data_IF_712599461582
#
_entry.id   IF_712599461582
#
_cell.length_a   1.000
_cell.length_b   1.000
_cell.length_c   1.000
_cell.angle_alpha   90.00
_cell.angle_beta   90.00
_cell.angle_gamma   90.00
#
_symmetry.space_group_name_H-M   'P 1'
#
loop_
_entity.id
_entity.type
_entity.pdbx_description
1 polymer ?
#
# COMPACT_ATOMS: atom_id res chain seq x y z
N UNK A 1 -14.22 22.84 4.13
CA UNK A 1 -13.86 21.41 3.80
C UNK A 1 -14.50 21.62 2.54
N UNK A 2 -13.85 21.35 1.16
CA UNK A 2 -14.52 21.23 0.33
C UNK A 2 -15.37 20.38 0.32
N UNK A 3 -16.26 20.43 -0.19
CA UNK A 3 -17.11 18.90 -0.78
C UNK A 3 -17.78 18.61 -2.19
N UNK A 4 -17.55 19.69 -3.48
CA UNK A 4 -17.77 19.77 -4.69
C UNK A 4 -16.68 18.38 -5.70
N UNK A 5 -17.36 18.08 -6.29
CA UNK A 5 -16.60 17.18 -7.56
C UNK A 5 -15.81 17.61 -8.40
N UNK A 6 -14.46 17.72 -8.64
CA UNK A 6 -13.57 17.99 -9.52
C UNK A 6 -13.80 17.23 -10.71
N UNK A 7 -14.05 17.38 -11.44
CA UNK A 7 -13.51 16.49 -13.09
C UNK A 7 -12.29 17.14 -13.83
N UNK A 8 -11.97 16.83 -15.01
CA UNK A 8 -11.06 16.93 -15.31
C UNK A 8 -10.53 18.33 -16.10
N UNK A 9 -12.09 18.65 -16.68
CA UNK A 9 -11.61 20.17 -17.24
C UNK A 9 -12.17 21.23 -16.35
N UNK A 10 -12.20 21.29 -14.83
CA UNK A 10 -12.50 21.96 -13.49
C UNK A 10 -10.82 22.10 -12.79
N UNK A 11 -9.90 20.96 -13.66
CA UNK A 11 -8.70 21.11 -12.67
C UNK A 11 -8.13 22.24 -12.52
N UNK A 12 -7.82 22.69 -14.12
CA UNK A 12 -7.21 24.42 -14.60
C UNK A 12 -7.17 25.18 -13.48
N UNK A 13 -8.90 25.34 -13.12
CA UNK A 13 -9.71 26.45 -12.46
C UNK A 13 -9.11 26.36 -10.89
N UNK A 14 -8.89 24.66 -10.15
CA UNK A 14 -8.39 24.37 -8.48
C UNK A 14 -7.34 25.22 -8.35
N UNK A 15 -7.77 25.99 -7.03
CA UNK A 15 -6.39 26.38 -6.64
C UNK A 15 -5.05 25.72 -6.76
N UNK A 16 -3.99 26.35 -6.68
CA UNK A 16 -2.70 25.45 -7.25
C UNK A 16 -2.01 24.63 -6.04
N UNK A 17 -2.71 24.74 -4.80
CA UNK A 17 -2.28 24.04 -3.39
C UNK A 17 -3.64 22.63 -3.87
N UNK A 18 -4.42 22.62 -4.57
CA UNK A 18 -5.49 21.49 -4.70
C UNK A 18 -4.52 20.58 -5.83
N UNK A 19 -4.02 21.41 -7.37
CA UNK A 19 -3.38 20.36 -7.80
C UNK A 19 -2.31 20.19 -7.26
N UNK A 20 -1.32 20.78 -6.50
CA UNK A 20 -0.27 20.39 -6.45
C UNK A 20 -0.62 18.91 -5.20
N UNK A 21 -1.41 18.78 -4.51
CA UNK A 21 -1.83 17.62 -3.40
C UNK A 21 -1.67 16.66 -4.27
N UNK A 22 -2.96 16.60 -5.45
CA UNK A 22 -3.28 15.89 -6.07
C UNK A 22 -2.51 15.18 -6.72
N UNK A 23 -1.37 15.97 -7.46
CA UNK A 23 -0.25 15.23 -8.04
C UNK A 23 0.84 14.23 -7.37
N UNK A 24 1.03 14.92 -5.83
CA UNK A 24 1.82 14.32 -5.25
C UNK A 24 1.12 13.16 -4.65
N UNK A 25 -0.69 12.88 -4.41
CA UNK A 25 -1.40 11.58 -4.40
C UNK A 25 -0.96 10.81 -5.82
N UNK A 26 -1.48 10.88 -6.89
CA UNK A 26 -1.01 10.14 -7.73
C UNK A 26 0.68 9.78 -8.74
N UNK A 27 1.43 10.94 -8.11
CA UNK A 27 3.04 10.14 -7.94
C UNK A 27 3.19 9.42 -7.10
N UNK A 28 3.00 9.49 -5.86
CA UNK A 28 2.71 9.05 -4.45
C UNK A 28 2.71 7.20 -4.60
N UNK A 29 1.43 6.85 -5.08
CA UNK A 29 0.63 5.98 -5.38
C UNK A 29 1.17 5.14 -6.69
N UNK A 30 1.48 5.83 -7.95
CA UNK A 30 2.60 5.42 -8.81
C UNK A 30 3.54 4.46 -8.12
N UNK A 31 3.78 5.15 -7.74
CA UNK A 31 5.39 4.47 -6.84
C UNK A 31 5.14 3.07 -6.16
N UNK A 32 3.53 3.16 -5.30
CA UNK A 32 3.41 2.13 -4.63
C UNK A 32 3.08 0.86 -5.42
N UNK A 33 2.45 1.34 -6.19
CA UNK A 33 1.86 0.19 -7.81
C UNK A 33 2.95 -0.66 -8.09
N UNK A 34 4.64 -0.07 -7.93
CA UNK A 34 5.63 -0.26 -8.86
C UNK A 34 6.31 -1.06 -7.75
N UNK A 35 6.52 -0.68 -6.73
CA UNK A 35 7.28 -0.86 -5.10
C UNK A 35 7.14 -2.27 -5.35
N UNK A 36 6.19 -2.51 -4.90
CA UNK A 36 5.55 -4.27 -4.70
C UNK A 36 6.33 -4.81 -5.21
N UNK A 37 5.73 -5.36 -7.29
CA UNK A 37 6.83 -6.27 -8.03
C UNK A 37 7.88 -6.16 -8.23
N UNK A 38 8.55 -4.61 -7.76
CA UNK A 38 10.20 -4.32 -8.04
C UNK A 38 10.86 -5.50 -6.76
N UNK A 39 9.91 -5.97 -5.44
CA UNK A 39 10.72 -6.54 -4.24
C UNK A 39 10.78 -8.31 -4.49
N UNK A 40 9.55 -8.26 -5.03
CA UNK A 40 9.28 -9.89 -5.01
C UNK A 40 9.17 -10.58 -6.43
N UNK A 41 8.88 -9.44 -7.46
CA UNK A 41 8.76 -10.77 -9.22
C UNK A 41 10.43 -11.30 -9.33
N UNK A 42 11.15 -10.77 -9.11
CA UNK A 42 12.39 -11.48 -9.67
C UNK A 42 13.12 -12.72 -9.18
N UNK A 43 12.72 -12.50 -7.37
CA UNK A 43 13.64 -13.79 -6.79
C UNK A 43 12.47 -15.17 -5.74
N UNK A 44 11.16 -13.83 -5.54
CA UNK A 44 10.00 -14.67 -4.71
C UNK A 44 9.32 -15.56 -6.06
N UNK A 45 8.78 -14.57 -7.15
CA UNK A 45 8.17 -15.62 -8.02
C UNK A 45 8.85 -17.09 -8.62
N UNK A 46 10.20 -17.14 -9.11
CA UNK A 46 10.81 -18.38 -9.13
C UNK A 46 10.77 -19.58 -7.90
N UNK A 47 11.26 -18.87 -6.78
CA UNK A 47 11.04 -19.83 -4.99
C UNK A 47 9.79 -20.39 -4.62
N UNK A 48 8.83 -19.67 -5.32
CA UNK A 48 7.39 -19.50 -4.37
C UNK A 48 7.40 -21.14 -4.39
N UNK A 49 6.98 -21.73 -3.47
CA UNK A 49 7.03 -23.45 -2.91
C UNK A 49 5.66 -23.95 -3.86
N UNK A 50 4.70 -23.75 -4.80
CA UNK A 50 3.89 -24.51 -5.56
C UNK A 50 3.65 -23.85 -6.71
N UNK A 51 3.38 -24.25 -7.94
CA UNK A 51 2.68 -24.00 -8.89
C UNK A 51 1.85 -22.82 -8.71
N UNK A 52 0.59 -22.84 -8.14
CA UNK A 52 -0.13 -22.24 -7.55
C UNK A 52 0.40 -21.19 -7.37
N UNK A 53 1.03 -21.29 -6.24
CA UNK A 53 1.58 -19.87 -5.41
C UNK A 53 2.31 -19.14 -6.14
N UNK A 54 2.94 -19.90 -7.38
CA UNK A 54 3.95 -19.03 -8.26
C UNK A 54 2.91 -18.43 -9.54
N UNK A 55 1.65 -18.70 -9.95
CA UNK A 55 0.45 -18.19 -10.55
C UNK A 55 0.14 -16.89 -9.91
N UNK A 56 0.16 -17.77 -8.17
CA UNK A 56 -0.55 -15.79 -7.63
C UNK A 56 0.43 -15.02 -8.10
N UNK A 57 1.91 -15.13 -7.18
CA UNK A 57 2.25 -14.07 -7.13
C UNK A 57 2.67 -13.46 -8.86
N UNK A 58 2.43 -14.11 -9.86
CA UNK A 58 2.83 -13.34 -11.43
C UNK A 58 1.38 -12.75 -11.65
N UNK A 59 0.33 -12.90 -11.20
CA UNK A 59 -1.06 -12.56 -11.18
C UNK A 59 -1.29 -10.72 -10.18
N UNK A 60 -0.51 -10.98 -9.27
CA UNK A 60 -0.44 -10.23 -8.37
C UNK A 60 -0.10 -9.20 -8.99
N UNK A 61 1.70 -9.06 -9.42
CA UNK A 61 3.03 -8.53 -10.23
C UNK A 61 1.95 -7.91 -11.19
N UNK A 62 1.03 -8.75 -12.15
CA UNK A 62 0.34 -8.64 -13.47
C UNK A 62 -0.52 -6.83 -13.15
N UNK A 63 -1.35 -7.22 -11.57
CA UNK A 63 -2.72 -6.44 -11.37
C UNK A 63 -1.75 -5.65 -10.83
N UNK A 64 -0.90 -5.24 -10.32
CA UNK A 64 -0.07 -4.00 -9.57
C UNK A 64 0.65 -3.00 -10.87
N UNK A 65 0.72 -4.41 -11.99
CA UNK A 65 1.58 -2.99 -12.96
C UNK A 65 0.17 -2.54 -13.67
N UNK A 66 -1.03 -3.19 -13.71
CA UNK A 66 -1.91 -2.55 -14.26
C UNK A 66 -2.63 -1.46 -13.46
N UNK A 67 -2.74 -1.64 -12.15
CA UNK A 67 -2.69 -0.08 -11.24
C UNK A 67 -2.02 0.99 -11.58
N UNK A 68 -0.86 0.71 -11.79
CA UNK A 68 0.16 1.67 -12.19
C UNK A 68 -0.57 2.23 -13.62
N UNK A 69 -0.69 1.72 -14.18
CA UNK A 69 -0.95 1.70 -15.66
C UNK A 69 -2.45 2.59 -15.43
N UNK A 70 -3.28 2.49 -14.88
CA UNK A 70 -4.28 3.12 -14.49
C UNK A 70 -3.82 4.72 -14.06
N UNK A 71 -3.44 4.52 -13.11
CA UNK A 71 -3.01 5.82 -12.09
C UNK A 71 -1.99 6.75 -12.74
N UNK A 72 -1.49 6.43 -14.05
CA UNK A 72 -0.53 7.04 -14.88
C UNK A 72 -1.44 7.67 -15.90
N UNK A 73 -2.36 7.04 -16.41
CA UNK A 73 -3.21 7.41 -17.40
C UNK A 73 -4.23 8.80 -16.06
N UNK A 74 -4.51 8.77 -15.25
CA UNK A 74 -4.94 9.68 -14.66
C UNK A 74 -4.20 11.16 -14.44
N UNK A 75 -3.07 10.52 -13.82
CA UNK A 75 -1.99 11.50 -14.01
C UNK A 75 -1.74 12.14 -14.91
N UNK A 76 -1.46 11.89 -16.23
CA UNK A 76 -0.69 12.08 -17.77
C UNK A 76 -2.33 12.68 -18.25
N UNK A 77 -3.44 12.44 -17.88
CA UNK A 77 -4.22 12.98 -18.43
C UNK A 77 -4.49 14.93 -17.86
N UNK A 78 -3.99 15.01 -16.85
CA UNK A 78 -4.12 16.20 -16.37
C UNK A 78 -2.18 17.21 -16.27
N UNK A 79 -1.66 16.40 -17.48
CA UNK A 79 -0.14 16.80 -17.61
C UNK A 79 1.39 16.30 -16.98
N UNK A 80 0.66 15.38 -15.81
CA UNK A 80 1.60 14.95 -14.57
C UNK A 80 2.23 13.16 -15.22
N UNK A 81 3.50 13.34 -15.56
CA UNK A 81 4.55 12.54 -15.88
C UNK A 81 5.06 12.20 -14.84
N UNK A 82 4.83 10.52 -14.90
CA UNK A 82 5.19 9.69 -13.42
C UNK A 82 5.93 8.57 -14.01
N UNK A 83 6.41 8.36 -15.23
CA UNK A 83 6.74 7.44 -15.20
C UNK A 83 8.22 7.25 -15.36
N UNK A 84 8.98 8.23 -14.60
CA UNK A 84 9.94 8.01 -13.85
C UNK A 84 9.97 7.27 -12.49
N UNK A 85 8.98 6.70 -12.09
CA UNK A 85 9.12 5.86 -10.97
C UNK A 85 9.53 3.86 -11.65
N UNK A 86 8.92 4.21 -12.66
CA UNK A 86 9.73 2.62 -13.51
C UNK A 86 11.04 2.26 -13.13
N UNK A 87 12.11 3.51 -13.39
CA UNK A 87 13.61 3.37 -13.59
C UNK A 87 13.80 3.54 -12.00
N UNK A 88 13.43 3.56 -11.54
CA UNK A 88 13.67 3.98 -10.16
C UNK A 88 14.18 2.80 -9.24
N UNK A 89 15.16 2.51 -8.48
CA UNK A 89 15.85 1.50 -7.24
C UNK A 89 15.20 1.83 -6.41
N UNK A 90 14.63 0.68 -5.20
CA UNK A 90 14.34 0.48 -4.25
C UNK A 90 14.61 1.52 -3.72
N UNK A 91 16.27 2.29 -3.11
CA UNK A 91 16.76 2.94 -2.55
C UNK A 91 15.89 4.36 -2.98
N UNK A 92 15.19 4.69 -4.13
CA UNK A 92 14.82 6.18 -4.45
C UNK A 92 13.39 6.13 -4.21
N UNK A 93 12.52 5.28 -3.36
CA UNK A 93 11.27 4.90 -3.49
C UNK A 93 10.72 5.77 -2.06
N UNK A 94 9.36 6.48 -2.50
CA UNK A 94 9.07 6.93 -1.53
C UNK A 94 8.63 6.70 -0.24
N UNK A 95 8.61 5.34 -0.06
CA UNK A 95 7.77 4.64 0.94
C UNK A 95 9.08 3.76 1.72
N UNK A 96 9.65 3.66 2.92
CA UNK A 96 10.73 3.21 3.78
C UNK A 96 9.90 1.27 2.97
N UNK A 97 8.86 0.99 3.42
CA UNK A 97 8.46 -0.26 3.10
C UNK A 97 9.20 -0.77 1.88
N UNK A 98 9.19 -0.62 0.72
CA UNK A 98 9.72 -0.36 -0.61
C UNK A 98 10.77 -0.26 -1.19
N UNK A 99 12.07 0.28 0.48
CA UNK A 99 13.45 0.10 0.19
C UNK A 99 14.29 -0.91 0.72
N UNK A 100 13.45 -1.87 1.65
CA UNK A 100 14.01 -3.32 1.94
C UNK A 100 14.02 -4.24 0.55
N UNK A 101 13.96 -5.68 0.89
CA UNK A 101 13.91 -6.61 0.53
C UNK A 101 13.23 -7.70 0.72
N UNK A 102 12.85 -9.04 -0.33
CA UNK A 102 11.70 -9.45 0.16
C UNK A 102 12.73 -10.66 0.47
N UNK A 103 12.81 -11.71 0.89
CA UNK A 103 14.30 -13.09 1.05
C UNK A 103 13.53 -14.00 1.19
N UNK A 104 12.46 -14.25 1.86
CA UNK A 104 12.14 -15.41 2.36
C UNK A 104 10.21 -15.56 1.97
N UNK A 105 9.79 -16.82 1.50
CA UNK A 105 8.40 -17.00 1.00
C UNK A 105 7.90 -16.51 2.64
N UNK A 106 7.88 -16.56 3.91
CA UNK A 106 7.31 -15.80 4.50
C UNK A 106 7.94 -14.66 4.97
N UNK A 107 8.63 -13.68 4.70
CA UNK A 107 8.45 -12.50 4.05
C UNK A 107 7.45 -11.85 3.49
N UNK A 108 7.53 -12.67 1.90
CA UNK A 108 6.15 -12.44 1.06
C UNK A 108 5.29 -12.48 1.64
N UNK A 109 4.62 -13.48 2.06
CA UNK A 109 3.30 -13.78 2.99
C UNK A 109 2.97 -12.75 3.77
N UNK A 110 3.96 -12.46 4.72
CA UNK A 110 3.64 -11.36 6.03
C UNK A 110 3.63 -9.80 5.32
N UNK A 111 4.39 -9.72 4.10
CA UNK A 111 4.31 -8.28 3.37
C UNK A 111 2.60 -8.41 2.41
N UNK A 112 2.22 -9.46 2.41
CA UNK A 112 1.14 -9.32 1.64
C UNK A 112 -0.57 -9.28 2.25
N UNK A 113 0.08 -9.72 3.89
CA UNK A 113 -0.79 -9.65 5.15
C UNK A 113 -0.85 -7.92 5.45
N UNK A 114 0.26 -7.16 5.37
CA UNK A 114 0.37 -5.90 6.32
C UNK A 114 0.63 -5.03 5.37
N UNK A 115 1.54 -5.38 4.14
CA UNK A 115 2.02 -4.14 3.03
C UNK A 115 0.79 -3.84 2.33
N UNK A 116 0.11 -4.58 1.61
CA UNK A 116 -0.99 -4.33 0.74
C UNK A 116 -1.92 -3.95 1.64
N UNK A 117 -1.94 -4.91 2.49
CA UNK A 117 -3.53 -3.91 3.67
C UNK A 117 -3.45 -2.61 3.43
N UNK A 118 -2.13 -2.04 4.11
CA UNK A 118 -1.94 -0.89 4.13
C UNK A 118 -2.43 -0.25 3.02
N UNK A 119 -1.74 -0.47 1.41
CA UNK A 119 -2.02 -0.25 0.02
C UNK A 119 -3.24 -0.10 -0.30
N UNK A 120 -4.53 -1.02 0.23
CA UNK A 120 -5.86 -1.19 0.32
C UNK A 120 -6.58 0.13 1.07
N UNK A 121 -6.11 0.33 2.51
CA UNK A 121 -6.42 1.39 3.21
C UNK A 121 -6.23 2.80 2.20
N UNK A 122 -5.10 2.94 1.76
CA UNK A 122 -4.57 4.10 1.23
C UNK A 122 -5.45 4.28 0.02
N UNK A 123 -5.62 3.26 -0.83
CA UNK A 123 -6.99 3.33 -1.79
C UNK A 123 -8.64 3.52 -1.49
N UNK A 124 -8.90 2.91 -0.15
CA UNK A 124 -9.90 3.22 0.19
C UNK A 124 -10.26 4.92 0.46
N UNK A 125 -8.99 5.41 1.16
CA UNK A 125 -8.94 7.05 1.20
C UNK A 125 -9.28 8.03 0.21
N UNK A 126 -9.02 7.37 -0.82
CA UNK A 126 -8.79 8.38 -2.70
C UNK A 126 -10.49 7.23 -2.81
N UNK A 127 -11.20 6.57 -2.46
CA UNK A 127 -12.52 6.69 -2.59
C UNK A 127 -13.43 7.44 -2.36
N UNK A 128 -13.88 7.91 -3.37
CA UNK A 128 -14.85 9.27 -3.47
C UNK A 128 -14.07 10.33 -3.08
N UNK A 129 -13.09 10.64 -2.82
CA UNK A 129 -12.69 11.85 -2.99
C UNK A 129 -13.48 13.04 -3.65
N UNK A 130 -12.56 14.17 -3.49
CA UNK A 130 -13.38 15.49 -4.57
C UNK A 130 -12.57 15.45 -6.14
N UNK A 131 -11.43 14.53 -6.34
CA UNK A 131 -11.45 14.49 -8.33
C UNK A 131 -11.77 13.26 -8.68
N UNK A 132 -12.69 13.24 -9.20
CA UNK A 132 -13.99 12.24 -10.35
C UNK A 132 -12.56 11.24 -10.70
N UNK A 133 -11.88 11.17 -11.75
CA UNK A 133 -11.58 10.44 -12.36
C UNK A 133 -10.78 9.78 -11.52
N UNK A 134 -9.75 10.00 -10.60
CA UNK A 134 -9.05 8.86 -9.46
C UNK A 134 -10.40 8.21 -9.07
N UNK A 135 -11.40 8.64 -8.08
CA UNK A 135 -12.80 8.06 -8.03
C UNK A 135 -12.88 6.54 -8.75
N UNK A 136 -13.43 7.01 -10.17
CA UNK A 136 -13.52 6.58 -10.99
C UNK A 136 -12.97 5.25 -11.27
N UNK A 137 -11.20 4.69 -11.22
CA UNK A 137 -10.61 3.63 -11.52
C UNK A 137 -10.46 2.67 -10.34
N UNK A 138 -11.34 3.38 -9.14
CA UNK A 138 -10.95 2.67 -7.64
C UNK A 138 -11.19 1.42 -7.64
N UNK A 139 -12.51 1.37 -7.75
CA UNK A 139 -13.47 0.24 -7.75
C UNK A 139 -12.74 -1.33 -7.92
N UNK A 140 -12.21 -1.06 -9.35
CA UNK A 140 -11.46 -2.54 -9.58
C UNK A 140 -10.18 -2.84 -8.97
N UNK A 141 -9.31 -1.55 -8.97
CA UNK A 141 -8.43 -1.52 -8.00
C UNK A 141 -8.46 -2.21 -6.94
N UNK A 142 -9.19 -1.58 -5.47
CA UNK A 142 -9.46 -2.18 -4.26
C UNK A 142 -9.99 -3.54 -4.42
N UNK A 143 -10.65 -3.69 -5.35
CA UNK A 143 -11.49 -5.25 -5.36
C UNK A 143 -9.84 -6.00 -5.86
N UNK A 144 -9.15 -6.36 -6.28
CA UNK A 144 -8.05 -6.71 -6.67
C UNK A 144 -7.25 -6.96 -5.22
N UNK A 145 -6.95 -5.87 -5.13
CA UNK A 145 -5.82 -5.47 -3.12
C UNK A 145 -6.99 -6.88 -2.27
N UNK A 146 -8.05 -6.32 -2.04
CA UNK A 146 -8.84 -7.34 -1.41
C UNK A 146 -8.33 -8.75 -1.20
N UNK A 147 -7.64 -9.23 -2.49
CA UNK A 147 -7.81 -10.23 -2.83
C UNK A 147 -5.68 -10.53 -3.04
N UNK A 148 -5.16 -9.44 -2.90
CA UNK A 148 -3.99 -9.77 -2.61
C UNK A 148 -3.81 -9.46 -1.13
N UNK A 149 -4.50 -9.33 -0.20
CA UNK A 149 -4.21 -9.32 1.14
C UNK A 149 -5.22 -10.40 1.63
N UNK A 150 -6.22 -10.66 1.05
CA UNK A 150 -6.89 -12.42 1.74
C UNK A 150 -6.03 -13.69 1.21
N UNK A 151 -4.95 -13.40 0.21
CA UNK A 151 -3.56 -13.86 -0.34
C UNK A 151 -2.84 -13.98 0.97
N UNK A 152 -1.90 -13.22 0.84
CA UNK A 152 -1.24 -12.87 2.06
C UNK A 152 -1.81 -13.60 3.36
N UNK A 153 -2.90 -13.14 4.14
CA UNK A 153 -3.42 -13.62 4.87
C UNK A 153 -3.71 -14.84 5.29
N UNK A 154 -4.22 -15.48 4.15
CA UNK A 154 -3.83 -17.12 4.19
C UNK A 154 -3.11 -17.97 4.23
N UNK A 155 -1.70 -17.43 3.45
CA UNK A 155 -0.32 -17.59 3.51
C UNK A 155 0.14 -17.76 4.51
N UNK A 156 0.41 -16.64 5.27
CA UNK A 156 0.79 -16.05 6.37
C UNK A 156 0.20 -17.39 7.65
N UNK A 157 -1.33 -17.59 7.47
CA UNK A 157 -2.00 -18.16 8.90
C UNK A 157 -1.51 -19.36 8.27
N UNK A 158 -1.41 -19.82 6.71
CA UNK A 158 -0.51 -21.21 6.54
C UNK A 158 0.81 -22.06 7.27
N UNK A 159 1.14 -20.90 6.99
CA UNK A 159 2.68 -20.72 7.66
C UNK A 159 3.18 -20.83 8.89
N UNK A 160 2.11 -20.22 9.83
CA UNK A 160 2.51 -20.37 11.32
C UNK A 160 1.81 -21.41 11.57
N UNK A 161 1.15 -22.20 11.06
CA UNK A 161 0.64 -23.27 11.45
C UNK A 161 1.07 -24.71 11.14
N UNK A 162 2.13 -24.57 10.30
CA UNK A 162 3.50 -25.93 9.82
C UNK A 162 4.08 -26.43 11.18
N UNK A 163 4.42 -25.29 12.45
CA UNK A 163 5.63 -26.34 13.22
C UNK A 163 5.70 -24.75 13.75
N UNK A 164 6.61 -25.38 14.91
CA UNK A 164 7.69 -24.08 15.08
C UNK A 164 8.92 -23.11 14.86
N UNK A 165 9.26 -23.89 14.15
CA UNK A 165 10.35 -23.37 13.12
C UNK A 165 9.83 -22.45 12.12
N UNK A 166 8.78 -23.11 11.56
CA UNK A 166 8.01 -21.97 10.48
C UNK A 166 7.54 -20.75 11.29
N UNK A 167 6.60 -20.82 12.34
CA UNK A 167 6.24 -19.93 13.08
C UNK A 167 7.12 -18.67 13.53
N UNK A 168 8.20 -18.94 14.00
CA UNK A 168 9.51 -18.00 14.54
C UNK A 168 10.02 -17.80 12.66
N UNK A 169 10.00 -18.30 12.18
CA UNK A 169 10.44 -17.19 10.64
C UNK A 169 9.12 -16.34 10.53
N UNK A 170 8.01 -16.66 10.27
CA UNK A 170 6.85 -15.79 10.26
C UNK A 170 6.62 -14.75 11.30
N UNK A 171 7.38 -14.85 12.60
CA UNK A 171 7.56 -14.18 13.55
C UNK A 171 8.12 -12.72 13.04
N UNK A 172 9.27 -13.67 12.72
CA UNK A 172 10.75 -12.32 12.45
C UNK A 172 10.55 -12.04 11.33
N UNK A 173 9.69 -11.98 10.44
CA UNK A 173 9.27 -11.47 9.26
C UNK A 173 7.78 -10.31 9.42
N UNK A 174 7.09 -10.65 10.32
CA UNK A 174 6.00 -9.74 10.96
C UNK A 174 6.46 -8.77 11.64
N UNK A 175 7.88 -8.93 13.04
CA UNK A 175 8.56 -8.12 13.42
C UNK A 175 8.95 -6.84 12.44
N UNK A 176 9.54 -7.38 11.20
CA UNK A 176 10.12 -6.16 10.39
C UNK A 176 8.93 -5.33 9.75
N UNK A 177 7.83 -6.52 8.99
CA UNK A 177 6.82 -5.66 8.42
C UNK A 177 5.33 -4.83 9.20
N UNK A 178 5.64 -5.16 10.54
CA UNK A 178 4.56 -4.55 11.10
C UNK A 178 5.10 -2.93 10.91
N UNK A 179 6.08 -2.63 11.44
CA UNK A 179 6.44 -1.10 11.97
C UNK A 179 6.82 -0.64 10.76
N UNK A 180 7.30 -1.32 9.47
CA UNK A 180 7.62 -0.55 8.16
C UNK A 180 5.60 -0.52 7.72
N UNK A 181 4.94 -0.90 8.25
CA UNK A 181 3.35 -0.73 7.36
C UNK A 181 3.17 0.32 8.28
N UNK A 182 2.99 0.53 9.44
CA UNK A 182 2.81 1.63 10.55
C UNK A 182 3.02 3.15 10.23
N UNK A 183 4.88 2.62 9.41
CA UNK A 183 5.12 4.33 8.82
C UNK A 183 4.58 4.25 7.74
N UNK A 184 4.34 3.57 6.47
CA UNK A 184 3.30 4.18 5.65
C UNK A 184 2.26 5.02 5.57
N UNK A 185 1.77 5.04 6.51
CA UNK A 185 0.93 6.04 7.05
C UNK A 185 1.49 7.30 6.82
N UNK A 186 2.88 7.46 7.14
CA UNK A 186 2.88 8.87 7.39
C UNK A 186 3.16 9.69 9.14
N UNK A 187 3.64 10.67 9.15
CA UNK A 187 3.60 11.43 10.48
C UNK A 187 2.08 12.00 11.02
N UNK A 188 2.10 11.57 12.01
CA UNK A 188 0.45 11.99 12.85
C UNK A 188 0.71 13.38 12.91
N UNK A 189 1.48 14.10 13.24
CA UNK A 189 1.40 16.07 13.18
C UNK A 189 1.14 16.22 11.74
N UNK A 190 0.96 15.74 10.72
CA UNK A 190 1.13 16.38 9.32
C UNK A 190 0.63 17.53 8.75
N UNK A 191 0.84 18.66 9.11
CA UNK A 191 0.34 19.88 7.97
C UNK A 191 -0.21 19.62 6.68
N UNK A 192 0.05 18.72 6.37
CA UNK A 192 -0.31 18.38 4.94
C UNK A 192 -1.41 17.56 5.39
N UNK A 193 -1.61 16.49 5.59
CA UNK A 193 -2.83 15.80 6.24
C UNK A 193 -3.89 16.18 6.24
N UNK A 194 -3.51 17.26 7.26
CA UNK A 194 -5.11 18.37 7.64
C UNK A 194 -5.65 18.97 6.36
N UNK A 195 -4.63 19.12 5.07
CA UNK A 195 -4.94 20.01 3.81
C UNK A 195 -5.23 19.26 2.88
N UNK A 196 -5.00 17.77 2.94
CA UNK A 196 -5.83 16.81 2.12
C UNK A 196 -6.57 16.60 2.74
N UNK A 197 -7.78 16.50 3.67
CA UNK A 197 -8.35 16.70 4.36
C UNK A 197 -9.93 17.52 4.07
N UNK A 198 -9.31 18.94 4.18
CA UNK A 198 -9.75 19.98 3.63
C UNK A 198 -10.29 19.94 2.47
N UNK A 199 -9.07 19.81 1.08
CA UNK A 199 -9.45 19.16 0.16
C UNK A 199 -10.49 18.45 -0.45
N UNK A 200 -11.17 17.50 0.42
CA UNK A 200 -11.86 16.46 0.05
C UNK A 200 -11.14 15.05 -0.80
N UNK A 201 -9.63 15.15 -0.60
CA UNK A 201 -8.43 14.04 -1.67
C UNK A 201 -8.24 13.03 -0.72
N UNK A 202 -8.51 13.16 0.90
CA UNK A 202 -8.60 12.00 2.02
C UNK A 202 -9.84 12.09 3.03
N UNK A 203 -9.96 11.19 3.71
CA UNK A 203 -11.21 11.03 4.42
C UNK A 203 -10.80 10.89 6.30
N UNK A 204 -9.82 10.53 6.34
CA UNK A 204 -9.04 10.27 7.77
C UNK A 204 -7.73 11.05 7.63
N UNK A 205 -6.83 11.06 9.06
CA UNK A 205 -5.74 11.45 9.36
C UNK A 205 -4.68 10.28 8.87
N UNK A 206 -3.67 10.48 9.08
CA UNK A 206 -2.79 9.60 9.18
C UNK A 206 -2.58 8.93 10.15
N UNK A 207 -2.62 9.50 11.82
CA UNK A 207 -3.18 8.79 12.57
C UNK A 207 -4.62 7.81 13.00
N UNK A 208 -5.59 8.49 12.50
CA UNK A 208 -6.83 8.02 12.49
C UNK A 208 -6.40 6.62 11.64
N UNK A 209 -6.10 6.91 9.97
CA UNK A 209 -5.85 5.59 9.33
C UNK A 209 -5.06 4.65 10.07
N UNK A 210 -4.02 4.59 10.48
CA UNK A 210 -3.25 4.37 11.51
C UNK A 210 -3.66 3.25 12.71
N UNK A 211 -4.54 4.00 13.18
CA UNK A 211 -5.47 3.24 14.66
C UNK A 211 -6.89 2.40 13.98
N UNK A 212 -6.60 2.43 12.80
CA UNK A 212 -7.80 1.23 12.60
C UNK A 212 -7.43 0.34 11.85
N UNK A 213 -6.09 0.51 10.83
CA UNK A 213 -5.25 -0.64 10.78
C UNK A 213 -4.70 -1.77 12.18
N UNK A 214 -4.54 -0.82 12.93
CA UNK A 214 -3.99 -1.33 14.27
C UNK A 214 -5.22 -2.36 14.55
N UNK A 215 -6.39 -1.49 14.83
CA UNK A 215 -7.17 -2.49 15.43
C UNK A 215 -8.16 -3.93 14.28
N UNK A 216 -7.79 -3.61 12.88
CA UNK A 216 -7.72 -4.57 12.47
C UNK A 216 -6.94 -5.61 12.30
N UNK A 217 -5.66 -5.36 12.48
CA UNK A 217 -4.78 -6.39 12.54
C UNK A 217 -4.17 -6.65 13.25
N UNK A 218 -4.47 -6.03 14.94
CA UNK A 218 -3.31 -7.17 16.24
C UNK A 218 -4.45 -8.09 16.49
N UNK A 219 -5.68 -8.27 16.64
CA UNK A 219 -6.63 -9.12 16.61
C UNK A 219 -6.29 -10.44 15.77
N UNK A 220 -5.72 -10.11 14.40
CA UNK A 220 -5.80 -11.30 13.17
C UNK A 220 -4.53 -11.53 13.61
N UNK A 221 -3.24 -11.12 14.07
CA UNK A 221 -1.86 -11.58 14.16
C UNK A 221 -2.41 -12.42 15.86
N UNK A 222 -2.90 -12.46 16.73
CA UNK A 222 -3.38 -12.88 17.63
C UNK A 222 -4.29 -14.29 17.57
N UNK A 223 -4.69 -14.28 16.42
CA UNK A 223 -5.61 -15.73 16.06
C UNK A 223 -4.82 -16.30 15.42
N UNK A 224 -3.70 -15.90 14.99
CA UNK A 224 -2.67 -16.66 14.21
C UNK A 224 -1.22 -17.32 15.20
N UNK A 225 -1.86 -17.25 16.63
CA UNK A 225 -0.82 -17.22 17.61
C UNK A 225 0.79 -16.94 17.90
N UNK A 226 0.69 -15.91 16.90
CA UNK A 226 1.69 -14.50 16.86
C UNK A 226 1.69 -13.72 17.96
N UNK A 227 3.12 -13.25 18.33
CA UNK A 227 3.23 -12.07 19.13
C UNK A 227 2.93 -10.87 18.41
N UNK A 228 1.86 -9.58 18.90
CA UNK A 228 1.77 -8.94 18.05
C UNK A 228 2.90 -7.84 18.56
N UNK A 229 3.89 -7.47 17.48
CA UNK A 229 4.69 -6.02 17.71
C UNK A 229 4.67 -5.16 18.27
N UNK A 230 5.62 -4.11 19.47
CA UNK A 230 5.22 -2.95 19.99
C UNK A 230 5.26 -1.80 18.38
N UNK A 231 4.28 -1.21 18.54
CA UNK A 231 3.56 0.11 17.45
C UNK A 231 4.52 1.07 17.41
N UNK A 232 5.72 0.73 18.76
CA UNK A 232 6.51 2.23 18.27
C UNK A 232 7.81 1.55 18.40
N UNK A 233 8.05 1.31 19.08
CA UNK A 233 9.66 0.45 18.43
C UNK A 233 10.33 0.09 17.57
N UNK A 234 10.92 1.07 16.85
CA UNK A 234 11.96 0.73 15.20
C UNK A 234 10.80 2.00 14.50
N UNK A 235 10.01 2.67 14.74
CA UNK A 235 9.07 3.70 13.75
C UNK A 235 10.27 4.78 13.42
N UNK A 236 9.78 5.33 12.19
CA UNK A 236 10.57 6.47 11.75
C UNK A 236 9.47 7.48 11.94
N UNK A 237 8.38 7.39 11.95
CA UNK A 237 7.08 8.86 12.06
C UNK A 237 6.08 8.22 13.25
N UNK A 238 5.88 9.12 14.29
CA UNK A 238 5.01 8.87 15.53
C UNK A 238 4.08 9.74 15.36
#
# INVERSE_FOLDING_TARGET
MFREKVELKELEQMDPEYRDLLTRVVTIQADCEIGGPHLYAKDILPSAPTKTDQLLVARTASEELDHYRKIARVAGDFGVDVSFVLSWTNQERYLEAFRGTINTWEDFAVFGFLIDRVGRYQLEEFFGCSYQPLTDILPIIIKEEIGHVGYGESKTAELAAKGEESREKVQAALDRWYVKALDMFGRSDSTRDQRYIYWGLKRRTNAQARQEFIREVDPLIGKLGLRVPDPIQGRQYL
#
